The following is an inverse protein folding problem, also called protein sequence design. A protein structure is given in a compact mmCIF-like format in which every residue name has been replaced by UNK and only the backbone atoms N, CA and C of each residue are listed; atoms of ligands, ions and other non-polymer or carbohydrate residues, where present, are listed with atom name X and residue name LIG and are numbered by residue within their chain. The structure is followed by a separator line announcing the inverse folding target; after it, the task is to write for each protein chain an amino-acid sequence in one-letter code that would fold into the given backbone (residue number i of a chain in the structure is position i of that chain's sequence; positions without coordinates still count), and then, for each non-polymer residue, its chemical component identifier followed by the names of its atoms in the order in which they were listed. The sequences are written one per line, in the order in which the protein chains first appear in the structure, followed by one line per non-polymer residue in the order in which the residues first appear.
data_IF_466658669690
#
_entry.id   IF_466658669690
#
_cell.length_a   1.000
_cell.length_b   1.000
_cell.length_c   1.000
_cell.angle_alpha   90.00
_cell.angle_beta   90.00
_cell.angle_gamma   90.00
#
_symmetry.space_group_name_H-M   'P 1'
#
loop_
_entity.id
_entity.type
_entity.pdbx_description
1 polymer ?
#
# COMPACT_ATOMS: atom_id res chain seq x y z
N UNK A 1 -3.47 26.34 -19.98
CA UNK A 1 -2.58 25.53 -20.24
C UNK A 1 -3.47 25.82 -18.32
N UNK A 2 -3.76 23.89 -17.77
CA UNK A 2 -4.17 23.42 -16.72
C UNK A 2 -3.20 22.76 -15.79
N UNK A 3 -2.01 23.70 -15.02
CA UNK A 3 -1.47 22.96 -14.10
C UNK A 3 -2.12 21.67 -13.59
N UNK A 4 -1.51 20.66 -13.83
CA UNK A 4 -1.93 19.30 -13.53
C UNK A 4 -1.29 19.18 -12.17
N UNK A 5 -1.84 19.27 -11.14
CA UNK A 5 -1.37 19.21 -9.45
C UNK A 5 -1.24 18.04 -9.69
N UNK A 6 -0.17 17.45 -9.52
CA UNK A 6 -0.02 16.28 -9.00
C UNK A 6 -0.77 15.45 -7.91
N UNK A 7 -1.98 14.16 -8.09
CA UNK A 7 -2.49 13.91 -7.34
C UNK A 7 -1.29 13.21 -5.97
N UNK A 8 -1.44 14.02 -4.49
CA UNK A 8 -1.14 13.27 -3.12
C UNK A 8 -2.04 12.24 -2.53
N UNK A 9 -2.87 12.41 -3.20
CA UNK A 9 -3.69 11.06 -2.99
C UNK A 9 -3.35 10.26 -4.01
N UNK A 10 -3.68 8.66 -3.79
CA UNK A 10 -3.45 7.55 -4.04
C UNK A 10 -4.27 6.63 -3.64
N UNK A 11 -5.41 5.86 -4.21
CA UNK A 11 -6.03 5.14 -3.36
C UNK A 11 -6.65 3.97 -4.24
N UNK A 12 -7.02 2.40 -3.61
CA UNK A 12 -7.11 1.33 -4.57
C UNK A 12 -7.42 0.00 -3.49
N UNK A 13 -7.47 -0.85 -4.29
CA UNK A 13 -8.04 -2.14 -3.39
C UNK A 13 -6.10 -3.03 -3.16
N UNK A 14 -6.30 -3.83 -2.27
CA UNK A 14 -5.42 -4.60 -2.19
C UNK A 14 -5.31 -5.91 -2.74
N UNK A 15 -4.83 -5.88 -4.40
CA UNK A 15 -4.65 -6.88 -5.21
C UNK A 15 -6.09 -6.48 -6.49
N UNK A 16 -6.18 -6.66 -7.03
CA UNK A 16 -6.94 -6.30 -8.66
C UNK A 16 -8.44 -6.82 -8.67
N UNK A 17 -8.96 -5.54 -8.12
CA UNK A 17 -10.80 -5.51 -8.10
C UNK A 17 -11.50 -5.39 -9.35
N UNK A 18 -12.48 -6.07 -9.50
CA UNK A 18 -13.29 -4.90 -10.51
C UNK A 18 -14.74 -4.74 -10.27
N UNK A 19 -15.82 -4.07 -10.58
CA UNK A 19 -17.12 -3.96 -10.22
C UNK A 19 -17.88 -5.13 -10.96
N UNK A 20 -17.26 -5.79 -11.80
CA UNK A 20 -17.91 -7.13 -12.42
C UNK A 20 -17.32 -8.55 -12.30
N UNK A 21 -17.66 -9.13 -12.74
CA UNK A 21 -16.94 -10.61 -12.63
C UNK A 21 -16.42 -10.87 -13.26
N UNK A 22 -16.23 -10.71 -14.44
CA UNK A 22 -15.72 -11.50 -15.92
C UNK A 22 -15.60 -10.62 -16.73
N UNK A 23 -14.71 -10.71 -17.75
CA UNK A 23 -14.82 -10.01 -19.44
C UNK A 23 -15.79 -9.84 -20.05
N UNK A 24 -17.14 -10.65 -19.86
CA UNK A 24 -18.60 -10.25 -20.47
C UNK A 24 -18.50 -9.17 -20.40
N UNK A 25 -18.73 -8.71 -18.65
CA UNK A 25 -19.42 -7.67 -18.37
C UNK A 25 -18.60 -6.21 -18.63
N UNK A 26 -17.31 -6.20 -19.02
CA UNK A 26 -17.24 -5.15 -19.39
C UNK A 26 -17.64 -4.35 -19.75
N UNK A 27 -17.40 -2.74 -20.12
CA UNK A 27 -17.77 -2.12 -20.58
C UNK A 27 -17.33 -2.10 -22.09
N UNK A 28 -17.86 -1.49 -23.22
CA UNK A 28 -17.60 -1.74 -24.66
C UNK A 28 -16.21 -1.28 -24.72
N UNK A 29 -15.58 -0.05 -24.59
CA UNK A 29 -14.43 0.28 -24.72
C UNK A 29 -13.37 -0.59 -23.99
N UNK A 30 -13.99 -1.05 -23.01
CA UNK A 30 -12.80 -2.32 -22.10
C UNK A 30 -12.59 -3.30 -22.07
N UNK A 31 -13.34 -3.81 -23.40
CA UNK A 31 -13.82 -5.34 -23.95
C UNK A 31 -12.29 -5.79 -24.40
N UNK A 32 -11.37 -5.24 -24.78
CA UNK A 32 -10.49 -5.69 -25.71
C UNK A 32 -9.22 -5.02 -24.73
N UNK A 33 -9.73 -4.49 -23.85
CA UNK A 33 -8.47 -4.45 -22.73
C UNK A 33 -7.90 -5.56 -21.75
N UNK A 34 -7.29 -4.56 -20.64
CA UNK A 34 -6.29 -5.72 -19.96
C UNK A 34 -7.05 -5.69 -18.59
N UNK A 35 -6.96 -6.14 -17.60
CA UNK A 35 -8.07 -6.29 -16.57
C UNK A 35 -7.51 -4.66 -15.71
N UNK A 36 -5.95 -4.92 -16.11
CA UNK A 36 -5.25 -3.72 -14.99
C UNK A 36 -6.04 -2.47 -15.97
N UNK A 37 -5.98 -2.24 -17.28
CA UNK A 37 -6.11 -1.25 -17.57
C UNK A 37 -7.77 -0.66 -17.32
N UNK A 38 -8.41 -1.78 -17.02
CA UNK A 38 -9.84 -1.53 -17.12
C UNK A 38 -9.90 -0.78 -15.66
N UNK A 39 -9.45 -1.41 -14.76
CA UNK A 39 -8.84 -1.16 -13.35
C UNK A 39 -8.35 0.27 -13.20
N UNK A 40 -7.17 0.35 -13.66
CA UNK A 40 -6.69 1.61 -13.69
C UNK A 40 -7.89 3.03 -14.48
N UNK A 41 -8.84 3.06 -15.06
CA UNK A 41 -9.59 3.55 -15.66
C UNK A 41 -10.74 4.26 -14.38
N UNK A 42 -10.50 3.54 -13.22
CA UNK A 42 -11.43 3.77 -12.12
C UNK A 42 -10.57 4.02 -10.45
N UNK A 43 -9.34 3.86 -10.74
CA UNK A 43 -8.45 4.26 -9.50
C UNK A 43 -7.09 4.44 -9.98
N UNK A 44 -6.65 5.55 -8.83
CA UNK A 44 -5.05 6.01 -9.63
C UNK A 44 -3.91 5.30 -8.88
N UNK A 45 -4.16 4.17 -8.10
CA UNK A 45 -3.18 2.80 -7.37
C UNK A 45 -3.33 1.72 -7.36
N UNK A 46 -2.89 0.87 -6.93
CA UNK A 46 -3.21 -0.73 -6.67
C UNK A 46 -1.95 -1.05 -5.64
N UNK A 47 -2.28 -1.88 -4.79
CA UNK A 47 -1.27 -2.63 -4.08
C UNK A 47 -1.06 -3.92 -4.49
N UNK A 48 -0.15 -4.42 -5.04
CA UNK A 48 0.21 -5.89 -5.51
C UNK A 48 0.42 -6.94 -4.55
N UNK A 49 -0.41 -7.40 -4.10
CA UNK A 49 -0.35 -8.95 -3.43
C UNK A 49 0.04 -9.81 -3.51
N UNK A 50 0.02 -10.63 -4.90
CA UNK A 50 0.90 -11.23 -5.33
C UNK A 50 2.11 -11.62 -5.36
N UNK A 51 2.94 -10.33 -5.76
CA UNK A 51 4.61 -9.79 -4.99
C UNK A 51 4.69 -10.80 -3.90
N UNK A 52 4.37 -10.70 -2.64
CA UNK A 52 3.81 -11.43 -1.31
C UNK A 52 4.32 -12.86 -1.61
N UNK A 53 3.54 -13.26 -2.18
CA UNK A 53 3.96 -14.93 -2.69
C UNK A 53 4.88 -15.46 -3.56
N UNK A 54 5.35 -14.56 -4.65
CA UNK A 54 6.05 -14.98 -5.28
C UNK A 54 6.27 -13.37 -6.35
N UNK A 55 7.94 -13.59 -6.20
CA UNK A 55 8.83 -12.02 -7.00
C UNK A 55 8.01 -12.20 -8.51
N UNK A 56 8.18 -11.10 -8.93
CA UNK A 56 7.57 -11.16 -10.41
C UNK A 56 9.03 -11.26 -11.25
N UNK A 57 8.13 -11.59 -12.50
CA UNK A 57 9.13 -11.60 -13.26
C UNK A 57 9.28 -10.02 -13.85
N UNK A 58 10.74 -8.95 -14.45
CA UNK A 58 11.11 -7.73 -14.29
C UNK A 58 10.09 -7.49 -15.63
N UNK A 59 9.77 -8.61 -16.76
CA UNK A 59 9.33 -8.25 -17.66
C UNK A 59 7.69 -8.12 -17.66
N UNK A 60 7.30 -8.47 -16.33
CA UNK A 60 5.74 -8.39 -15.95
C UNK A 60 5.29 -7.26 -15.75
N UNK A 61 6.33 -6.82 -14.70
CA UNK A 61 6.13 -5.51 -14.02
C UNK A 61 6.90 -4.39 -15.10
N UNK A 62 7.39 -4.31 -16.29
CA UNK A 62 7.10 -3.77 -17.39
C UNK A 62 5.86 -3.61 -17.58
N UNK A 63 5.62 -4.97 -18.40
CA UNK A 63 4.34 -4.95 -19.29
C UNK A 63 3.04 -4.48 -18.09
N UNK A 64 2.67 -4.29 -16.75
CA UNK A 64 2.37 -3.48 -15.87
C UNK A 64 2.31 -1.85 -16.33
N UNK A 65 3.35 -1.56 -16.20
CA UNK A 65 3.74 -0.22 -16.63
C UNK A 65 3.00 0.36 -17.67
N UNK A 66 3.21 -0.23 -19.12
CA UNK A 66 2.81 0.01 -19.85
C UNK A 66 1.25 0.15 -19.86
N UNK A 67 0.44 -0.85 -19.28
CA UNK A 67 -1.08 -0.53 -18.72
C UNK A 67 -1.98 0.33 -18.36
N UNK A 68 -1.05 1.07 -17.91
CA UNK A 68 -1.92 2.53 -16.78
C UNK A 68 -1.24 3.75 -17.37
N UNK A 69 -2.44 4.57 -16.78
CA UNK A 69 -1.93 6.26 -16.93
C UNK A 69 0.00 6.42 -15.93
N UNK A 70 0.46 7.58 -16.78
CA UNK A 70 1.70 7.87 -16.50
C UNK A 70 1.56 8.35 -14.86
N UNK A 71 0.46 8.56 -14.23
CA UNK A 71 0.71 8.88 -12.92
C UNK A 71 -0.45 8.21 -12.05
N UNK A 72 -0.29 7.01 -12.68
CA UNK A 72 -0.89 5.56 -11.30
C UNK A 72 0.28 5.08 -10.94
N UNK A 73 0.09 4.99 -9.77
CA UNK A 73 0.96 4.41 -8.95
C UNK A 73 0.95 2.95 -8.51
N UNK A 74 2.14 2.03 -8.33
CA UNK A 74 2.03 0.65 -7.93
C UNK A 74 2.70 0.41 -6.25
N UNK A 75 2.04 -0.12 -5.42
CA UNK A 75 3.04 -0.43 -4.30
C UNK A 75 3.02 -1.98 -4.69
N UNK A 76 3.92 -2.39 -3.93
CA UNK A 76 4.07 -3.83 -4.20
C UNK A 76 4.35 -4.54 -2.61
N UNK A 77 4.20 -5.65 -2.14
CA UNK A 77 3.69 -6.27 -0.82
C UNK A 77 5.37 -6.82 -0.85
N UNK A 78 5.94 -6.81 0.09
CA UNK A 78 7.44 -7.58 0.12
C UNK A 78 6.79 -8.79 0.12
N UNK A 79 8.06 -9.69 -1.14
CA UNK A 79 8.02 -11.19 0.14
C UNK A 79 8.14 -11.91 0.62
N UNK A 80 6.86 -13.05 1.10
CA UNK A 80 7.09 -13.55 2.23
C UNK A 80 7.98 -13.90 2.79
N UNK A 81 9.12 -15.11 1.66
CA UNK A 81 10.23 -15.27 2.67
C UNK A 81 11.14 -14.34 3.07
N UNK A 82 10.96 -13.60 2.81
CA UNK A 82 11.80 -11.95 3.19
C UNK A 82 11.38 -11.90 5.13
N UNK A 83 9.76 -11.57 4.93
CA UNK A 83 9.26 -10.95 6.05
C UNK A 83 8.18 -11.77 7.34
N UNK A 84 8.17 -13.39 6.14
CA UNK A 84 7.42 -14.25 7.27
C UNK A 84 8.25 -15.60 7.76
N UNK A 85 9.46 -15.43 7.23
CA UNK A 85 10.71 -16.48 8.09
C UNK A 85 10.30 -16.07 9.74
N UNK A 86 10.15 -17.84 10.19
CA UNK A 86 10.67 -17.65 11.28
C UNK A 86 11.78 -16.85 12.15
N UNK A 87 11.32 -15.87 12.94
CA UNK A 87 12.68 -15.26 13.66
C UNK A 87 13.29 -13.96 12.54
N UNK A 88 12.32 -13.98 11.59
CA UNK A 88 12.86 -12.82 10.26
C UNK A 88 14.04 -13.46 10.01
N UNK A 89 14.81 -14.18 9.72
CA UNK A 89 15.54 -15.10 9.63
C UNK A 89 15.45 -14.64 7.68
N UNK A 90 16.12 -13.99 6.74
CA UNK A 90 16.30 -13.23 5.49
C UNK A 90 17.75 -13.56 5.00
N UNK A 91 17.44 -13.21 3.36
CA UNK A 91 18.59 -12.87 2.77
C UNK A 91 18.69 -11.91 2.02
N UNK A 92 19.94 -10.86 2.20
CA UNK A 92 19.88 -9.60 2.46
C UNK A 92 19.89 -9.60 0.60
N UNK A 93 20.46 -10.69 -0.31
CA UNK A 93 20.65 -10.88 -1.63
C UNK A 93 19.04 -11.02 -2.22
N UNK A 94 18.35 -11.68 -1.42
CA UNK A 94 16.61 -11.54 -1.69
C UNK A 94 15.98 -10.24 -1.93
N UNK A 95 16.43 -9.43 -0.86
CA UNK A 95 15.89 -7.91 -0.50
C UNK A 95 16.20 -7.26 -1.86
N UNK A 96 17.36 -7.16 -2.18
CA UNK A 96 18.15 -6.65 -3.39
C UNK A 96 17.24 -6.85 -4.76
N UNK A 97 17.40 -7.93 -4.84
CA UNK A 97 16.91 -8.97 -5.92
C UNK A 97 15.30 -8.47 -6.26
N UNK A 98 14.91 -8.62 -5.41
CA UNK A 98 13.03 -8.02 -4.81
C UNK A 98 13.27 -6.43 -5.46
N UNK A 99 13.92 -5.33 -5.18
CA UNK A 99 13.58 -4.44 -4.86
C UNK A 99 14.22 -4.10 -6.40
N UNK A 100 14.77 -4.60 -6.97
CA UNK A 100 15.54 -4.40 -8.26
C UNK A 100 14.27 -4.98 -9.53
N UNK A 101 13.88 -6.09 -9.05
CA UNK A 101 12.77 -6.38 -10.03
C UNK A 101 11.44 -5.33 -9.77
N UNK A 102 10.84 -4.99 -9.02
CA UNK A 102 10.06 -3.91 -9.03
C UNK A 102 10.09 -2.36 -9.59
N UNK A 103 11.67 -2.17 -9.42
CA UNK A 103 11.87 -0.88 -10.12
C UNK A 103 11.56 -0.80 -11.26
N UNK A 104 11.38 -2.30 -12.39
CA UNK A 104 11.59 -2.26 -13.73
C UNK A 104 10.04 -1.49 -13.66
N UNK A 105 9.13 -1.07 -12.79
CA UNK A 105 8.03 -0.48 -12.92
C UNK A 105 8.58 1.04 -13.32
N UNK A 106 9.28 1.27 -13.24
CA UNK A 106 9.97 3.01 -13.71
C UNK A 106 9.20 3.98 -13.17
N UNK A 107 8.68 5.29 -13.59
CA UNK A 107 8.35 6.35 -12.80
C UNK A 107 6.94 6.04 -11.85
N UNK A 108 6.39 5.19 -12.13
CA UNK A 108 4.77 4.55 -11.49
C UNK A 108 5.31 4.04 -10.02
N UNK A 109 6.57 4.32 -9.49
CA UNK A 109 6.87 4.08 -7.86
C UNK A 109 5.55 4.81 -7.09
N UNK A 110 5.13 3.88 -6.06
CA UNK A 110 4.33 4.35 -5.52
C UNK A 110 4.77 3.49 -3.48
N UNK A 111 4.75 3.06 -3.37
CA UNK A 111 4.88 2.28 -1.65
C UNK A 111 5.21 0.63 -1.86
N UNK A 112 6.46 0.60 -1.17
CA UNK A 112 6.94 -0.68 -0.52
C UNK A 112 6.23 -1.25 0.48
N UNK A 113 5.04 -2.01 0.54
CA UNK A 113 4.05 -2.42 1.77
C UNK A 113 5.17 -3.63 2.57
N UNK A 114 5.63 -3.46 3.81
CA UNK A 114 6.59 -4.61 4.58
C UNK A 114 5.51 -4.78 5.31
N UNK A 115 4.74 -6.28 5.36
CA UNK A 115 3.85 -6.38 6.62
C UNK A 115 4.63 -8.18 7.12
N UNK A 116 4.47 -7.91 8.27
CA UNK A 116 4.94 -8.93 9.11
C UNK A 116 3.87 -9.47 10.31
N UNK A 117 4.04 -10.97 10.25
CA UNK A 117 3.09 -12.17 10.96
C UNK A 117 2.86 -11.43 12.23
N UNK A 118 1.62 -11.78 13.10
CA UNK A 118 1.35 -11.90 14.39
C UNK A 118 2.52 -12.45 15.36
N UNK A 119 3.05 -13.19 14.89
CA UNK A 119 4.09 -14.04 15.68
C UNK A 119 5.03 -13.45 16.06
N UNK A 120 5.58 -12.08 14.75
CA UNK A 120 6.94 -11.67 15.17
C UNK A 120 6.46 -10.56 16.39
N UNK A 121 7.29 -10.40 17.30
CA UNK A 121 7.32 -9.45 18.54
C UNK A 121 8.31 -8.80 18.74
N UNK A 122 8.20 -7.77 19.08
CA UNK A 122 9.35 -6.68 19.87
C UNK A 122 10.67 -7.22 20.17
N UNK A 123 10.45 -8.83 20.83
CA UNK A 123 12.26 -9.07 21.17
C UNK A 123 13.23 -9.06 19.84
N UNK A 124 12.23 -9.37 17.85
CA UNK A 124 12.76 -9.72 17.17
C UNK A 124 13.23 -8.07 16.89
N UNK A 125 13.13 -7.20 17.50
CA UNK A 125 13.81 -5.50 17.24
C UNK A 125 14.90 -5.85 16.28
N UNK A 126 16.08 -6.46 16.77
CA UNK A 126 17.58 -6.18 15.99
C UNK A 126 17.20 -7.24 14.68
N UNK A 127 16.71 -8.24 14.30
CA UNK A 127 16.22 -8.38 12.90
C UNK A 127 15.18 -7.09 12.39
N UNK A 128 14.62 -7.07 12.28
CA UNK A 128 13.85 -5.69 11.76
C UNK A 128 15.03 -4.73 11.62
N UNK A 129 15.94 -4.35 12.33
CA UNK A 129 16.70 -3.61 12.01
C UNK A 129 17.42 -3.74 11.44
N UNK A 130 18.21 -4.91 10.87
CA UNK A 130 18.97 -5.31 9.70
C UNK A 130 17.88 -5.50 9.02
N UNK A 131 16.51 -5.79 8.71
CA UNK A 131 16.04 -5.74 7.60
C UNK A 131 15.97 -4.37 7.63
N UNK A 132 15.72 -3.11 7.56
CA UNK A 132 15.37 -1.89 7.29
C UNK A 132 16.67 -1.72 6.78
N UNK A 133 18.12 -1.63 7.55
CA UNK A 133 19.07 -1.48 6.59
C UNK A 133 19.21 -2.02 5.32
N UNK A 134 18.93 -3.40 4.56
CA UNK A 134 19.07 -4.26 4.00
C UNK A 134 17.83 -3.52 2.79
N UNK A 135 17.00 -3.16 3.59
CA UNK A 135 15.57 -2.34 2.39
C UNK A 135 16.52 -1.04 2.02
N UNK A 136 16.79 -0.18 2.65
CA UNK A 136 17.77 1.13 2.39
C UNK A 136 18.87 0.83 1.68
N UNK A 137 19.49 -0.08 2.45
CA UNK A 137 20.62 -0.39 1.30
C UNK A 137 20.23 -1.22 -0.49
N UNK A 138 18.99 -1.45 -0.43
CA UNK A 138 18.80 -1.96 -1.97
C UNK A 138 18.18 -0.64 -2.58
N UNK A 139 17.35 0.34 -1.73
CA UNK A 139 16.97 1.75 -2.83
C UNK A 139 18.01 2.54 -1.97
N UNK A 140 18.70 2.97 -2.23
CA UNK A 140 19.85 4.15 -1.24
C UNK A 140 19.18 5.49 -1.68
N UNK A 141 18.67 5.48 -2.50
CA UNK A 141 17.95 7.12 -3.47
C UNK A 141 16.98 7.50 -2.97
N UNK A 142 15.96 6.22 -1.70
CA UNK A 142 14.24 6.50 -1.47
C UNK A 142 13.54 6.52 -2.60
N UNK A 143 13.58 6.18 -3.72
CA UNK A 143 12.41 5.99 -4.62
C UNK A 143 11.25 5.54 -3.84
N UNK A 144 11.27 4.34 -3.28
CA UNK A 144 10.15 3.69 -2.55
C UNK A 144 9.64 3.94 -1.53
N UNK A 145 8.27 4.82 -1.12
CA UNK A 145 7.71 5.02 0.28
C UNK A 145 7.71 3.57 0.81
N UNK A 146 8.35 3.46 2.03
CA UNK A 146 8.35 2.17 2.55
C UNK A 146 7.50 1.84 3.75
N UNK A 147 6.21 1.52 3.96
CA UNK A 147 5.72 1.38 4.81
C UNK A 147 5.38 0.17 5.77
N UNK A 148 5.78 0.07 6.66
CA UNK A 148 5.54 -0.93 7.56
C UNK A 148 4.34 -1.66 8.83
N UNK A 149 3.49 -2.78 8.13
CA UNK A 149 2.63 -3.15 9.15
C UNK A 149 2.86 -4.03 10.39
N UNK A 150 2.47 -3.88 11.46
CA UNK A 150 2.83 -5.14 12.43
C UNK A 150 1.46 -5.85 12.43
N UNK A 151 1.50 -6.80 13.02
CA UNK A 151 -0.17 -7.63 13.33
C UNK A 151 0.11 -7.98 15.23
N UNK A 152 1.51 -7.26 15.83
CA UNK A 152 1.28 -7.40 17.18
C UNK A 152 1.59 -5.94 17.56
N UNK A 153 0.84 -5.82 19.10
CA UNK A 153 0.86 -4.51 19.68
C UNK A 153 2.05 -4.06 20.03
N UNK A 154 3.21 -5.31 21.13
CA UNK A 154 3.89 -4.50 21.33
C UNK A 154 5.20 -4.32 20.77
N UNK A 155 5.22 -3.40 19.30
CA UNK A 155 5.74 -3.00 18.55
C UNK A 155 5.55 -1.32 18.40
N UNK A 156 4.41 -1.15 18.79
CA UNK A 156 4.13 0.36 19.05
C UNK A 156 4.01 0.71 20.04
N UNK A 157 5.96 1.15 20.37
CA UNK A 157 6.24 1.91 21.57
C UNK A 157 7.36 2.91 20.44
N UNK A 158 7.39 3.85 21.77
CA UNK A 158 7.97 5.08 21.39
C UNK A 158 9.75 5.08 20.89
N UNK A 159 10.35 4.03 21.21
CA UNK A 159 11.57 3.88 20.73
C UNK A 159 11.61 3.15 19.29
N UNK A 160 10.89 2.35 18.94
CA UNK A 160 10.51 1.49 18.20
C UNK A 160 10.16 2.59 16.34
N UNK A 161 8.78 3.93 17.21
CA UNK A 161 8.56 4.50 16.33
C UNK A 161 10.12 5.36 15.70
N UNK A 162 10.45 5.74 16.82
CA UNK A 162 11.84 6.64 16.74
C UNK A 162 12.64 5.86 15.69
N UNK A 163 12.75 4.92 16.02
CA UNK A 163 13.85 4.12 15.16
C UNK A 163 13.24 3.63 13.40
N UNK A 164 12.22 3.83 13.28
CA UNK A 164 11.09 3.33 11.62
C UNK A 164 11.50 4.90 11.17
N UNK A 165 11.09 6.02 11.83
CA UNK A 165 11.74 7.37 11.67
C UNK A 165 12.89 7.80 10.95
N UNK A 166 14.02 6.97 12.04
CA UNK A 166 15.12 7.41 11.46
C UNK A 166 15.64 6.53 10.15
N UNK A 167 14.89 5.80 9.45
CA UNK A 167 14.93 5.02 8.13
C UNK A 167 14.00 5.62 7.16
N UNK A 168 13.08 6.87 7.73
CA UNK A 168 12.35 7.70 6.84
C UNK A 168 11.26 6.75 6.67
N UNK A 169 10.70 5.99 7.27
CA UNK A 169 9.91 4.72 7.20
C UNK A 169 8.55 5.08 8.10
N UNK A 170 7.32 4.62 6.83
CA UNK A 170 5.87 4.98 7.93
C UNK A 170 5.30 3.66 8.44
N UNK A 171 4.99 3.77 10.01
CA UNK A 171 3.77 2.95 10.12
C UNK A 171 2.12 2.85 9.68
N UNK A 172 1.86 1.44 9.30
CA UNK A 172 0.99 1.45 8.50
C UNK A 172 -0.30 1.77 9.51
N UNK A 173 -1.11 2.78 9.24
CA UNK A 173 -2.35 2.99 9.99
C UNK A 173 -3.55 1.83 9.33
N UNK A 174 -3.94 1.00 10.57
CA UNK A 174 -4.62 -0.30 9.81
C UNK A 174 -5.64 -0.37 11.02
N UNK A 175 -6.81 -0.91 10.72
CA UNK A 175 -7.97 -1.59 11.09
C UNK A 175 -7.91 -2.84 11.91
N UNK A 176 -7.00 -3.42 11.68
CA UNK A 176 -6.98 -4.84 12.16
C UNK A 176 -7.38 -5.06 13.78
N UNK A 177 -8.65 -5.48 14.49
CA UNK A 177 -8.72 -5.87 15.72
C UNK A 177 -7.20 -6.56 16.55
N UNK A 178 -7.03 -5.99 17.10
CA UNK A 178 -5.88 -6.86 18.60
C UNK A 178 -4.77 -6.05 17.56
N UNK A 179 -4.11 -5.43 16.43
CA UNK A 179 -3.19 -4.83 16.37
C UNK A 179 -3.18 -3.82 15.42
N UNK A 180 -4.05 -2.75 16.01
CA UNK A 180 -4.06 -1.57 14.88
C UNK A 180 -3.02 -0.78 15.91
N UNK A 181 -2.48 0.05 15.28
CA UNK A 181 -1.45 1.20 15.97
C UNK A 181 -2.53 2.21 16.23
N UNK A 182 -3.49 2.61 16.39
CA UNK A 182 -4.14 3.86 16.08
C UNK A 182 -3.55 4.88 14.95
N UNK A 183 -3.88 5.89 14.99
CA UNK A 183 -3.49 7.11 13.82
C UNK A 183 -2.05 7.04 13.89
N UNK A 184 -1.04 7.20 13.07
CA UNK A 184 0.26 7.48 13.41
C UNK A 184 0.80 8.30 13.60
N UNK A 185 1.69 8.99 14.54
CA UNK A 185 2.25 9.72 15.46
C UNK A 185 3.40 10.26 14.55
N UNK A 186 4.28 9.47 13.05
CA UNK A 186 5.52 9.67 12.92
C UNK A 186 5.10 10.98 11.66
N UNK A 187 6.06 11.77 11.60
CA UNK A 187 6.12 13.02 10.74
C UNK A 187 6.86 12.83 9.23
N UNK A 188 6.90 11.67 8.92
CA UNK A 188 7.27 11.37 7.53
C UNK A 188 6.21 11.77 6.62
N UNK A 189 6.60 12.05 5.13
CA UNK A 189 6.46 12.57 4.07
C UNK A 189 5.44 12.15 3.18
N UNK A 190 5.12 11.38 3.83
CA UNK A 190 3.64 10.17 3.33
C UNK A 190 3.07 9.43 4.42
N UNK A 191 1.93 9.22 4.17
CA UNK A 191 0.98 8.26 5.05
C UNK A 191 0.38 6.93 4.47
N UNK A 192 0.19 5.94 5.06
CA UNK A 192 -0.23 4.67 4.30
C UNK A 192 -1.43 4.05 5.50
N UNK A 193 -2.31 3.88 4.85
CA UNK A 193 -3.68 3.33 5.28
C UNK A 193 -4.24 2.33 4.84
N UNK A 194 -4.53 0.79 5.61
CA UNK A 194 -5.04 -0.24 5.02
C UNK A 194 -6.47 -0.55 6.15
N UNK A 195 -7.66 -0.80 5.14
CA UNK A 195 -8.93 -1.31 5.39
C UNK A 195 -9.07 -2.46 5.73
N UNK A 196 -9.20 -3.19 6.43
CA UNK A 196 -9.20 -4.44 6.53
C UNK A 196 -10.54 -4.79 6.56
N UNK A 197 -11.77 -4.30 6.59
CA UNK A 197 -13.56 -4.69 7.23
C UNK A 197 -13.27 -4.13 8.39
N UNK A 198 -14.45 -3.63 8.81
CA UNK A 198 -15.23 -3.17 10.10
C UNK A 198 -14.81 -4.29 11.34
N UNK A 199 -14.37 -5.33 11.00
CA UNK A 199 -14.58 -6.34 11.87
C UNK A 199 -13.07 -7.21 11.52
N UNK A 200 -12.24 -6.73 10.33
CA UNK A 200 -10.74 -6.62 10.44
C UNK A 200 -10.83 -8.22 9.46
N UNK A 201 -12.15 -8.46 9.43
CA UNK A 201 -11.91 -10.41 8.81
C UNK A 201 -11.86 -10.05 7.06
N UNK A 202 -11.42 -8.65 6.59
CA UNK A 202 -11.48 -8.82 4.88
C UNK A 202 -13.26 -8.55 4.61
N UNK A 203 -14.24 -8.83 4.80
CA UNK A 203 -15.41 -8.76 4.63
C UNK A 203 -15.95 -7.07 5.13
N UNK A 204 -17.33 -6.82 4.40
CA UNK A 204 -18.52 -5.99 5.06
C UNK A 204 -17.63 -4.77 3.93
N UNK A 205 -18.41 -4.11 4.49
CA UNK A 205 -18.44 -2.13 4.24
C UNK A 205 -18.62 -1.32 5.52
N UNK A 206 -17.63 -0.12 5.29
CA UNK A 206 -17.66 0.97 6.26
C UNK A 206 -18.86 1.30 5.90
N UNK A 207 -19.44 2.20 6.96
CA UNK A 207 -20.20 3.14 7.80
C UNK A 207 -19.72 4.53 6.33
N UNK A 208 -20.83 5.45 6.45
CA UNK A 208 -20.18 6.43 5.69
C UNK A 208 -19.60 7.11 6.53
N UNK A 209 -20.15 7.40 7.85
CA UNK A 209 -19.48 8.28 8.70
C UNK A 209 -18.20 8.05 8.82
N UNK A 210 -17.03 6.80 9.41
CA UNK A 210 -16.19 6.11 9.12
C UNK A 210 -15.36 6.66 7.89
N UNK A 211 -15.93 6.76 6.97
CA UNK A 211 -15.53 7.13 5.47
C UNK A 211 -15.20 8.72 5.89
N UNK A 212 -15.95 9.44 5.95
CA UNK A 212 -15.99 10.95 6.11
C UNK A 212 -14.97 11.60 7.06
N UNK A 213 -14.75 10.70 8.38
CA UNK A 213 -13.79 11.16 9.47
C UNK A 213 -12.31 10.77 8.93
N UNK A 214 -12.19 9.41 8.15
CA UNK A 214 -10.89 9.13 7.42
C UNK A 214 -10.56 10.04 6.27
N UNK A 215 -11.12 10.83 5.21
CA UNK A 215 -11.06 11.79 4.44
C UNK A 215 -10.72 13.08 5.20
N UNK A 216 -11.30 13.52 6.07
CA UNK A 216 -11.01 14.82 7.05
C UNK A 216 -9.35 14.71 7.35
N UNK A 217 -9.11 13.63 7.92
CA UNK A 217 -7.59 13.06 8.15
C UNK A 217 -7.02 13.01 7.05
N UNK A 218 -7.69 12.57 5.59
CA UNK A 218 -6.66 12.42 4.85
C UNK A 218 -6.25 13.88 4.37
N UNK A 219 -7.30 14.49 4.30
CA UNK A 219 -7.53 15.91 3.77
C UNK A 219 -5.94 16.65 4.69
N UNK A 220 -6.34 16.67 5.87
CA UNK A 220 -5.22 17.45 6.43
C UNK A 220 -3.70 17.10 6.41
N UNK A 221 -3.28 15.46 6.24
CA UNK A 221 -2.48 15.47 5.57
C UNK A 221 -2.15 16.02 4.19
N UNK A 222 -3.34 16.06 3.20
CA UNK A 222 -2.71 16.27 1.99
C UNK A 222 -2.29 17.76 2.09
N UNK A 223 -3.30 18.92 3.40
CA UNK A 223 -2.91 20.18 3.42
C UNK A 223 -1.45 20.27 3.67
N UNK A 224 -0.75 19.70 4.14
CA UNK A 224 0.44 20.00 5.18
C UNK A 224 1.63 18.97 4.28
N UNK A 225 1.20 19.20 2.80
CA UNK A 225 1.77 18.30 1.83
C UNK A 225 2.57 17.09 1.67
N UNK A 226 1.78 16.58 2.40
CA UNK A 226 2.14 14.63 2.53
C UNK A 226 1.37 13.97 1.34
N UNK A 227 2.26 12.89 0.91
CA UNK A 227 1.46 11.83 0.24
C UNK A 227 0.58 10.65 1.29
N UNK A 228 -0.33 10.28 0.50
CA UNK A 228 -1.40 9.51 1.03
C UNK A 228 -1.84 8.32 0.37
N UNK A 229 -1.15 7.30 0.94
CA UNK A 229 -1.67 6.00 0.59
C UNK A 229 -2.91 5.21 1.24
N UNK A 230 -4.09 4.93 0.32
CA UNK A 230 -4.96 3.93 0.97
C UNK A 230 -6.01 2.95 0.11
N UNK A 231 -5.67 2.10 0.92
CA UNK A 231 -5.73 0.91 0.46
C UNK A 231 -6.93 -0.37 1.36
N UNK A 232 -7.96 -0.37 0.21
CA UNK A 232 -8.79 -1.28 0.84
C UNK A 232 -8.76 -2.93 0.29
N UNK A 233 -8.85 -3.88 1.36
CA UNK A 233 -8.36 -4.56 1.93
C UNK A 233 -9.88 -5.96 2.10
N UNK A 234 -10.85 -4.92 2.12
CA UNK A 234 -12.08 -5.82 2.21
C UNK A 234 -12.77 -6.19 1.15
N UNK A 235 -11.90 -7.27 0.43
CA UNK A 235 -11.93 -7.51 -0.94
C UNK A 235 -12.73 -8.77 -1.22
N UNK A 236 -13.44 -9.35 0.14
CA UNK A 236 -14.70 -10.04 0.42
C UNK A 236 -15.95 -9.32 0.78
N UNK A 237 -15.99 -8.04 0.64
CA UNK A 237 -17.15 -6.60 1.27
C UNK A 237 -17.07 -5.90 -0.29
N UNK A 238 -17.61 -4.54 0.07
CA UNK A 238 -17.56 -3.64 -0.25
C UNK A 238 -16.71 -2.62 -0.42
N UNK A 239 -15.43 -3.30 -0.94
CA UNK A 239 -13.80 -2.47 -1.13
C UNK A 239 -14.33 -1.47 -1.94
N UNK A 240 -14.72 -1.49 -3.65
CA UNK A 240 -15.30 -1.19 -4.70
C UNK A 240 -16.29 0.36 -4.03
N UNK A 241 -16.99 0.09 -3.35
CA UNK A 241 -18.25 0.89 -2.48
C UNK A 241 -17.41 2.30 -1.77
N UNK A 242 -16.73 1.60 -0.95
CA UNK A 242 -15.64 2.17 0.18
C UNK A 242 -15.05 3.32 -1.08
N UNK A 243 -13.89 2.84 -1.55
CA UNK A 243 -12.80 3.26 -2.30
C UNK A 243 -13.77 4.42 -3.30
N UNK A 244 -14.90 4.23 -3.87
CA UNK A 244 -15.60 5.26 -4.78
C UNK A 244 -16.01 6.31 -3.60
N UNK A 245 -16.64 6.05 -2.27
CA UNK A 245 -16.88 6.82 -1.74
C UNK A 245 -15.56 7.96 -0.53
N UNK A 246 -15.07 7.28 -0.64
CA UNK A 246 -13.43 8.29 -0.36
C UNK A 246 -13.01 8.99 -1.06
N UNK A 247 -12.90 8.44 -2.34
CA UNK A 247 -12.05 9.48 -3.24
C UNK A 247 -13.00 10.45 -3.48
N UNK A 248 -14.57 10.48 -3.18
CA UNK A 248 -15.20 11.22 -4.15
C UNK A 248 -15.06 12.20 -2.49
N UNK A 249 -15.11 12.01 -1.22
CA UNK A 249 -14.74 12.84 -0.45
C UNK A 249 -13.71 13.51 -0.24
N UNK A 250 -12.72 13.32 -0.49
CA UNK A 250 -11.15 13.40 -0.59
C UNK A 250 -11.01 14.20 -1.83
N UNK A 251 -11.69 14.26 -3.24
CA UNK A 251 -11.02 14.44 -4.61
C UNK A 251 -12.77 15.36 -4.58
N UNK A 252 -13.41 15.92 -3.90
CA UNK A 252 -14.49 16.93 -4.62
C UNK A 252 -14.71 17.41 -6.06
N UNK A 253 -15.30 16.68 -7.33
CA UNK A 253 -15.44 17.20 -8.33
C UNK A 253 -16.19 18.70 -8.27
N UNK A 254 -15.61 19.95 -8.61
CA UNK A 254 -16.23 21.15 -8.53
C UNK A 254 -17.06 21.37 -9.76
#
# INVERSE_FOLDING_TARGET
MTDSKHSLFFAGSSGLMLPVPNKQFYPEEFKDKSRLTFYASMFNSIEINSSFYKVPLASTVRNWATQVPDDFKFTFKLWRDISHNKGLVFNAEDVHRFVKVIDHIGDKKGALLVQFPPSLKVIMRPQLENLLVAISEADPQRHWNVALEFRHNSWYEEDIFEMIDHFGFEIVAHDKPGSAPGLPVSDTAFKYLRFHGPKGDYRGTYEDDFLYETAEQIQDWLADGKIVYAYFNNTMGEAIKNMNLLNAIVNPVE
#
